data_IF_482019639655
#
_entry.id   IF_482019639655
#
_cell.length_a   1.000
_cell.length_b   1.000
_cell.length_c   1.000
_cell.angle_alpha   90.00
_cell.angle_beta   90.00
_cell.angle_gamma   90.00
#
_symmetry.space_group_name_H-M   'P 1'
#
loop_
_entity.id
_entity.type
_entity.pdbx_description
1 polymer ?
#
# COMPACT_ATOMS: atom_id res chain seq x y z
N UNK A 1 15.06 -1.98 -0.39
CA UNK A 1 16.48 -3.07 -0.04
C UNK A 1 17.30 -2.64 -0.23
N UNK A 2 17.90 -2.52 -1.46
CA UNK A 2 19.37 -2.33 -2.57
C UNK A 2 19.79 -0.62 -1.69
N UNK A 3 18.51 0.24 -2.23
CA UNK A 3 18.67 1.97 -1.71
C UNK A 3 18.98 2.21 0.02
N UNK A 4 18.84 1.04 1.24
CA UNK A 4 18.65 1.05 2.72
C UNK A 4 20.27 0.68 2.31
N UNK A 5 20.70 -0.44 2.13
CA UNK A 5 22.11 -0.65 1.99
C UNK A 5 22.81 0.24 1.27
N UNK A 6 22.54 1.03 0.35
CA UNK A 6 23.60 1.95 -0.37
C UNK A 6 23.74 2.97 1.06
N UNK A 7 22.53 3.71 1.09
CA UNK A 7 22.63 4.62 2.10
C UNK A 7 23.39 4.13 3.08
N UNK A 8 23.42 3.16 3.90
CA UNK A 8 23.96 2.50 5.46
C UNK A 8 25.30 2.22 5.10
N UNK A 9 25.76 2.22 3.57
CA UNK A 9 27.09 1.55 3.53
C UNK A 9 28.24 3.12 3.48
N UNK A 10 27.36 4.42 2.74
CA UNK A 10 27.59 5.48 2.28
C UNK A 10 27.70 6.14 4.04
N UNK A 11 26.77 6.09 4.84
CA UNK A 11 27.12 6.88 5.92
C UNK A 11 27.36 6.00 7.01
N UNK A 12 27.33 4.91 7.18
CA UNK A 12 28.04 4.35 8.37
C UNK A 12 29.27 3.74 8.65
N UNK A 13 30.02 4.25 7.57
CA UNK A 13 31.68 4.06 7.49
C UNK A 13 32.01 2.06 6.76
N UNK A 14 31.50 2.13 6.57
CA UNK A 14 31.17 0.60 6.00
C UNK A 14 30.92 -0.35 7.00
N UNK A 15 29.82 -0.09 7.57
CA UNK A 15 29.33 -1.07 8.66
C UNK A 15 27.82 -0.46 9.32
N UNK A 16 26.82 -1.69 8.68
CA UNK A 16 25.39 -1.11 8.77
C UNK A 16 24.84 -1.17 10.18
N UNK A 17 24.57 -0.93 10.75
CA UNK A 17 23.81 -0.56 12.18
C UNK A 17 22.84 -0.70 12.21
N UNK A 18 21.62 -1.51 13.36
CA UNK A 18 20.35 -1.03 13.65
C UNK A 18 19.73 0.01 13.25
N UNK A 19 20.40 1.16 14.07
CA UNK A 19 20.27 2.35 14.13
C UNK A 19 20.04 3.27 12.61
N UNK A 20 21.05 2.62 11.63
CA UNK A 20 21.19 3.54 10.31
C UNK A 20 20.41 2.84 9.32
N UNK A 21 20.08 1.58 10.06
CA UNK A 21 18.72 0.73 8.95
C UNK A 21 17.49 1.32 8.93
N UNK A 22 17.44 1.80 10.17
CA UNK A 22 16.04 2.62 10.72
C UNK A 22 16.21 3.87 10.07
N UNK A 23 16.82 4.62 10.25
CA UNK A 23 17.02 6.02 9.99
C UNK A 23 16.63 5.94 8.07
N UNK A 24 17.14 4.97 7.32
CA UNK A 24 16.73 4.90 6.05
C UNK A 24 15.73 4.31 5.94
N UNK A 25 15.47 3.53 6.95
CA UNK A 25 13.77 3.12 6.48
C UNK A 25 12.54 4.18 6.85
N UNK A 26 12.84 5.12 7.58
CA UNK A 26 12.06 6.33 7.68
C UNK A 26 12.39 7.22 7.04
N UNK A 27 13.61 7.05 6.10
CA UNK A 27 13.70 8.47 4.90
C UNK A 27 13.22 7.66 3.84
N UNK A 28 12.85 6.42 3.93
CA UNK A 28 12.28 5.62 2.59
C UNK A 28 10.68 5.76 2.82
N UNK A 29 10.17 6.32 4.07
CA UNK A 29 8.61 6.43 4.28
C UNK A 29 7.73 5.09 4.04
N UNK A 30 8.73 3.57 4.47
CA UNK A 30 8.07 2.29 4.59
C UNK A 30 7.84 2.11 5.62
N UNK A 31 6.70 1.68 5.52
CA UNK A 31 5.95 1.35 7.20
C UNK A 31 6.40 0.43 7.65
N UNK A 32 5.77 -0.73 9.15
CA UNK A 32 5.78 -1.95 9.78
C UNK A 32 5.61 -3.11 8.31
N UNK A 33 4.73 -2.91 7.40
CA UNK A 33 4.07 -4.00 6.45
C UNK A 33 5.16 -4.10 5.16
N UNK A 34 6.05 -2.73 5.14
CA UNK A 34 7.20 -2.73 4.06
C UNK A 34 6.57 -1.93 3.04
N UNK A 35 4.87 -1.96 3.51
CA UNK A 35 4.24 -0.58 2.07
C UNK A 35 4.91 0.85 2.17
N UNK A 36 5.24 1.39 1.13
CA UNK A 36 5.59 2.58 0.38
C UNK A 36 4.73 3.71 0.55
N UNK A 37 4.83 4.92 0.43
CA UNK A 37 3.36 5.92 -0.24
C UNK A 37 2.78 5.43 -0.98
N UNK A 38 3.09 4.86 -2.42
CA UNK A 38 2.19 4.25 -2.99
C UNK A 38 1.29 3.38 -3.14
N UNK A 39 1.63 2.49 -2.20
CA UNK A 39 1.05 1.06 -1.76
C UNK A 39 -0.14 1.71 -1.22
N UNK A 40 0.35 2.71 0.11
CA UNK A 40 -0.60 2.98 1.22
C UNK A 40 -1.72 4.13 0.26
N UNK A 41 -1.47 4.56 -0.70
CA UNK A 41 -2.44 5.72 -1.27
C UNK A 41 -3.27 5.06 -2.29
N UNK A 42 -2.76 3.85 -2.92
CA UNK A 42 -3.79 2.90 -3.72
C UNK A 42 -4.85 2.64 -2.44
N UNK A 43 -4.29 2.21 -1.78
CA UNK A 43 -5.29 1.70 -0.85
C UNK A 43 -6.25 2.13 -0.04
N UNK A 44 -5.87 3.51 0.14
CA UNK A 44 -6.66 4.81 1.14
C UNK A 44 -7.69 4.98 -0.06
N UNK A 45 -6.79 5.20 -1.50
CA UNK A 45 -7.75 6.05 -2.81
C UNK A 45 -9.42 4.91 -2.80
N UNK A 46 -8.86 3.74 -2.68
CA UNK A 46 -9.75 2.66 -2.67
C UNK A 46 -10.98 2.58 -1.82
N UNK A 47 -10.34 3.21 -0.14
CA UNK A 47 -11.44 3.06 0.66
C UNK A 47 -12.04 4.33 0.66
N UNK A 48 -11.28 5.44 0.54
CA UNK A 48 -11.88 7.28 0.93
C UNK A 48 -12.63 7.48 -0.29
N UNK A 49 -11.88 6.64 -1.49
CA UNK A 49 -12.86 7.27 -2.50
C UNK A 49 -13.63 7.42 -3.27
N UNK A 50 -13.43 5.81 -3.22
CA UNK A 50 -14.13 4.61 -4.27
C UNK A 50 -14.88 3.71 -3.08
N UNK A 51 -15.03 4.17 -1.42
CA UNK A 51 -16.09 3.26 -0.38
C UNK A 51 -15.58 1.90 -0.05
N UNK A 52 -14.64 1.62 -0.31
CA UNK A 52 -13.94 -0.02 -0.63
C UNK A 52 -13.97 -0.43 -1.96
N UNK A 53 -13.76 0.07 -2.71
CA UNK A 53 -14.74 -0.75 -4.18
C UNK A 53 -15.86 -1.52 -4.04
N UNK A 54 -16.26 -2.23 -4.88
CA UNK A 54 -14.95 -2.44 -6.66
C UNK A 54 -15.26 -1.40 -7.19
N UNK A 55 -13.36 -0.85 -7.71
CA UNK A 55 -13.05 -0.10 -8.35
C UNK A 55 -12.55 -0.65 -10.00
N UNK A 56 -12.55 -0.20 -10.71
CA UNK A 56 -11.81 -0.45 -11.99
C UNK A 56 -10.45 0.07 -12.15
N UNK A 57 -9.94 -0.82 -12.82
CA UNK A 57 -7.93 -0.69 -12.94
C UNK A 57 -8.02 0.72 -13.32
N UNK A 58 -8.55 1.02 -14.43
CA UNK A 58 -7.87 2.10 -15.49
C UNK A 58 -8.84 3.36 -14.59
N UNK A 59 -9.52 3.59 -13.50
CA UNK A 59 -10.84 4.24 -12.91
C UNK A 59 -9.32 4.71 -11.63
N UNK A 60 -8.81 3.59 -10.96
CA UNK A 60 -8.15 3.37 -9.99
C UNK A 60 -6.80 4.06 -10.51
N UNK A 61 -6.14 3.51 -11.83
CA UNK A 61 -4.97 4.45 -12.41
C UNK A 61 -5.15 5.55 -12.44
N UNK A 62 -5.99 6.67 -12.98
CA UNK A 62 -6.83 7.71 -13.41
C UNK A 62 -6.79 8.52 -11.49
N UNK A 63 -7.39 7.72 -10.42
CA UNK A 63 -7.27 8.20 -9.16
C UNK A 63 -6.21 8.80 -8.59
N UNK A 64 -5.45 7.67 -8.79
CA UNK A 64 -3.80 7.86 -8.16
C UNK A 64 -2.71 8.27 -8.99
N UNK A 65 -2.85 8.64 -10.33
CA UNK A 65 -1.82 9.05 -11.14
C UNK A 65 -0.96 8.04 -11.46
N UNK A 66 -0.95 6.78 -11.08
CA UNK A 66 -0.27 5.53 -11.59
C UNK A 66 -0.75 5.15 -12.74
N UNK A 67 0.32 4.36 -13.72
CA UNK A 67 -0.13 3.95 -15.00
C UNK A 67 -0.89 1.98 -14.83
N UNK A 68 -1.74 2.13 -15.02
CA UNK A 68 -2.41 0.27 -15.11
C UNK A 68 -1.36 -0.53 -14.96
N UNK A 69 -0.59 -0.62 -15.89
CA UNK A 69 0.43 -2.00 -15.85
C UNK A 69 1.30 -1.64 -14.55
N UNK A 70 1.82 -0.45 -14.09
CA UNK A 70 2.42 -0.47 -12.85
C UNK A 70 1.71 -1.25 -11.25
N UNK A 71 0.33 -0.76 -11.77
CA UNK A 71 -0.55 -1.23 -10.30
C UNK A 71 -0.53 -2.34 -10.19
N UNK A 72 -1.15 -3.37 -12.11
CA UNK A 72 -1.16 -4.15 -12.07
C UNK A 72 0.16 -5.59 -11.96
N UNK A 73 1.39 -4.95 -12.10
CA UNK A 73 2.60 -6.05 -12.16
C UNK A 73 3.19 -5.67 -11.64
N UNK A 74 3.17 -4.69 -10.46
CA UNK A 74 4.33 -4.15 -9.44
C UNK A 74 3.45 -3.99 -7.95
N UNK A 75 2.54 -3.23 -8.05
CA UNK A 75 1.54 -3.11 -6.48
C UNK A 75 0.72 -4.37 -5.88
N UNK A 76 -0.49 -4.68 -7.13
CA UNK A 76 -1.23 -5.49 -6.64
C UNK A 76 -0.40 -6.70 -6.21
N UNK A 77 0.71 -7.32 -6.58
CA UNK A 77 0.98 -8.65 -6.39
C UNK A 77 1.35 -8.88 -4.61
N UNK A 78 1.79 -8.32 -4.09
CA UNK A 78 2.05 -7.85 -2.68
C UNK A 78 1.03 -7.62 -2.02
N UNK A 79 0.03 -6.53 -2.43
CA UNK A 79 -0.89 -6.13 -1.82
C UNK A 79 -2.06 -7.25 -1.47
N UNK A 80 -2.39 -8.42 -2.59
CA UNK A 80 -3.10 -9.55 -2.68
C UNK A 80 -2.74 -10.39 -2.13
N UNK A 81 -1.13 -10.39 -1.91
CA UNK A 81 -0.42 -11.79 -1.21
C UNK A 81 -0.68 -11.44 0.37
N UNK A 82 -0.39 -10.43 1.20
CA UNK A 82 -0.42 -10.07 2.59
C UNK A 82 -2.56 -9.46 2.79
N UNK A 83 -3.07 -9.98 1.68
CA UNK A 83 -4.36 -10.30 1.93
C UNK A 83 -5.11 -8.41 2.12
N UNK A 84 -4.83 -7.68 1.54
CA UNK A 84 -4.88 -6.11 1.74
C UNK A 84 -5.66 -5.61 0.70
N UNK A 85 -5.96 -6.40 -0.71
CA UNK A 85 -6.03 -6.13 -2.00
C UNK A 85 -7.19 -7.45 -2.34
N UNK A 86 -8.09 -7.21 -2.67
CA UNK A 86 -9.06 -8.21 -3.80
C UNK A 86 -9.66 -8.23 -4.64
N UNK A 87 -8.95 -8.68 -5.94
CA UNK A 87 -9.28 -8.69 -7.21
C UNK A 87 -10.41 -9.84 -7.56
N UNK A 88 -11.52 -8.81 -7.89
CA UNK A 88 -13.11 -9.56 -8.36
C UNK A 88 -13.14 -9.12 -9.80
N UNK A 89 -14.05 -9.76 -10.30
CA UNK A 89 -14.69 -9.90 -11.68
C UNK A 89 -15.56 -8.26 -11.83
N UNK A 90 -15.60 -7.34 -10.46
CA UNK A 90 -16.41 -5.97 -11.09
C UNK A 90 -14.95 -4.93 -10.71
N UNK A 91 -13.45 -5.25 -10.21
CA UNK A 91 -13.19 -4.21 -9.43
C UNK A 91 -11.71 -5.06 -8.67
N UNK A 92 -11.20 -4.03 -8.26
CA UNK A 92 -10.34 -3.87 -7.08
C UNK A 92 -11.54 -3.67 -5.29
N UNK A 93 -11.13 -4.26 -4.49
CA UNK A 93 -11.42 -3.71 -2.99
C UNK A 93 -10.50 -4.33 -2.06
N UNK A 94 -10.93 -3.13 -1.16
CA UNK A 94 -10.03 -3.07 -0.18
C UNK A 94 -10.59 -4.15 1.06
N UNK A 95 -9.76 -4.63 1.58
CA UNK A 95 -9.97 -6.01 2.74
C UNK A 95 -10.44 -5.21 4.13
N UNK A 96 -10.75 -5.85 5.05
CA UNK A 96 -11.13 -5.01 6.37
C UNK A 96 -9.38 -5.30 6.75
N UNK A 97 -8.62 -6.07 6.56
CA UNK A 97 -7.39 -6.10 7.18
C UNK A 97 -6.42 -4.34 6.58
N UNK A 98 -6.98 -4.41 5.33
CA UNK A 98 -6.31 -2.70 4.64
C UNK A 98 -7.06 -1.53 5.44
N UNK A 99 -7.99 -1.90 5.75
CA UNK A 99 -8.88 -1.05 7.26
C UNK A 99 -8.10 -0.47 8.44
N UNK A 100 -8.09 -1.91 8.66
CA UNK A 100 -7.24 -1.92 10.15
C UNK A 100 -5.76 -1.28 10.00
N UNK A 101 -4.64 -1.38 9.04
CA UNK A 101 -3.69 -0.95 8.91
C UNK A 101 -3.12 0.73 8.52
N UNK A 102 -4.53 1.03 8.10
CA UNK A 102 -4.39 2.28 7.77
C UNK A 102 -5.12 3.24 8.69
N UNK A 103 -5.44 2.38 9.91
CA UNK A 103 -6.65 3.29 10.95
C UNK A 103 -7.64 3.77 10.20
N UNK A 104 -8.29 3.51 8.95
CA UNK A 104 -9.31 3.94 8.42
C UNK A 104 -10.55 3.24 9.14
N UNK A 105 -11.39 3.78 9.95
CA UNK A 105 -12.56 3.09 9.74
C UNK A 105 -13.86 2.94 9.07
N UNK A 106 -14.06 1.64 9.37
CA UNK A 106 -14.45 1.10 7.79
C UNK A 106 -15.89 1.86 7.83
N UNK A 107 -16.53 2.52 7.06
CA UNK A 107 -17.68 3.02 6.36
C UNK A 107 -18.90 2.07 6.64
N UNK A 108 -19.69 2.02 7.51
CA UNK A 108 -20.87 1.39 8.38
C UNK A 108 -21.38 0.19 7.13
N UNK A 109 -20.63 -0.67 6.65
CA UNK A 109 -21.71 -1.74 5.35
C UNK A 109 -22.21 -2.69 7.47
N UNK A 110 -23.19 -2.23 8.22
CA UNK A 110 -24.01 -2.87 8.97
C UNK A 110 -25.53 -2.22 9.42
N UNK A 111 -25.70 -1.33 8.62
CA UNK A 111 -27.44 -0.98 9.06
C UNK A 111 -28.28 -1.25 8.10
N UNK A 112 -28.39 -1.86 6.86
CA UNK A 112 -29.18 -2.70 6.17
C UNK A 112 -29.03 -4.30 6.02
N UNK A 113 -29.17 -4.83 7.24
CA UNK A 113 -29.55 -6.33 6.62
C UNK A 113 -31.03 -6.37 7.40
N UNK A 114 -32.09 -6.39 6.21
CA UNK A 114 -33.17 -7.32 6.28
C UNK A 114 -32.93 -8.59 6.18
#
# INVERSE_FOLDING_TARGET
LKRVRDYAEVKGSGKITAEIANEALERLAVDEMGLDHTDRNLLSTIIEKFNGGPVGLSTLSAATAEETDTIEDVYEPYLIQIGFLERTPKGRKATPAAYAHLGISGTKESLFKD
#
